data_IF_864661743628
#
_entry.id   IF_864661743628
#
_cell.length_a   1.000
_cell.length_b   1.000
_cell.length_c   1.000
_cell.angle_alpha   90.00
_cell.angle_beta   90.00
_cell.angle_gamma   90.00
#
_symmetry.space_group_name_H-M   'P 1'
#
loop_
_entity.id
_entity.type
_entity.pdbx_description
1 polymer ?
#
# COMPACT_ATOMS: atom_id res chain seq x y z
N UNK A 1 62.41 17.81 18.65
CA UNK A 1 61.86 18.38 18.74
C UNK A 1 60.71 18.45 19.26
N UNK A 2 59.92 18.36 20.66
CA UNK A 2 58.42 17.97 20.72
C UNK A 2 57.49 19.35 19.86
N UNK A 3 56.90 19.16 19.03
CA UNK A 3 56.11 20.25 18.32
C UNK A 3 55.05 20.70 19.52
N UNK A 4 54.78 21.42 20.28
CA UNK A 4 53.74 21.96 20.93
C UNK A 4 52.65 22.34 20.51
N UNK A 5 51.55 21.46 20.98
CA UNK A 5 50.49 21.32 20.18
C UNK A 5 49.47 22.78 20.94
N UNK A 6 49.18 23.34 19.55
CA UNK A 6 48.92 24.40 19.66
C UNK A 6 46.47 24.22 20.21
N UNK A 7 46.09 24.39 21.57
CA UNK A 7 45.56 24.53 21.77
C UNK A 7 43.82 24.45 21.12
N UNK A 8 44.30 25.73 20.39
CA UNK A 8 43.50 26.60 19.50
C UNK A 8 43.13 26.02 18.55
N UNK A 9 43.96 25.55 17.27
CA UNK A 9 44.06 24.74 16.29
C UNK A 9 43.35 23.50 16.05
N UNK A 10 43.82 22.83 17.74
CA UNK A 10 42.97 21.26 17.97
C UNK A 10 41.37 21.95 18.45
N UNK A 11 40.79 23.02 18.69
CA UNK A 11 39.48 22.97 19.12
C UNK A 11 38.61 23.30 18.00
N UNK A 12 39.07 24.39 17.01
CA UNK A 12 39.12 24.64 15.99
C UNK A 12 39.10 23.30 14.94
N UNK A 13 39.85 22.64 14.55
CA UNK A 13 39.60 21.19 13.89
C UNK A 13 39.23 20.36 14.30
N UNK A 14 38.40 20.07 16.06
CA UNK A 14 37.51 19.51 16.66
C UNK A 14 36.06 19.50 15.94
N UNK A 15 35.82 20.59 16.42
CA UNK A 15 34.59 21.74 15.72
C UNK A 15 34.70 21.34 14.26
N UNK A 16 35.17 21.24 13.73
CA UNK A 16 34.77 20.76 11.93
C UNK A 16 34.67 19.54 11.65
N UNK A 17 35.15 19.09 12.82
CA UNK A 17 35.21 16.93 12.12
C UNK A 17 33.80 16.95 13.31
N UNK A 18 33.33 17.49 14.17
CA UNK A 18 32.09 16.82 14.89
C UNK A 18 30.74 17.82 14.21
N UNK A 19 31.22 19.10 13.35
CA UNK A 19 30.18 19.44 12.48
C UNK A 19 29.98 18.48 10.96
N UNK A 20 31.11 18.31 10.82
CA UNK A 20 30.73 17.00 9.47
C UNK A 20 30.49 15.68 10.02
N UNK A 21 30.66 15.45 11.14
CA UNK A 21 30.13 14.19 11.32
C UNK A 21 28.20 14.18 11.56
N UNK A 22 28.31 15.63 12.45
CA UNK A 22 26.74 15.74 12.56
C UNK A 22 25.56 15.95 10.77
N UNK A 23 26.80 16.36 10.11
CA UNK A 23 25.98 16.47 8.67
C UNK A 23 26.14 15.31 8.06
N UNK A 24 26.73 13.93 8.17
CA UNK A 24 26.86 13.03 7.21
C UNK A 24 25.60 12.11 8.51
N UNK A 25 25.28 12.04 9.97
CA UNK A 25 24.54 11.62 10.26
C UNK A 25 23.26 12.33 10.14
N UNK A 26 23.26 13.44 9.58
CA UNK A 26 22.10 14.29 9.23
C UNK A 26 20.93 13.49 7.92
N UNK A 27 22.22 13.77 7.16
CA UNK A 27 21.80 12.81 5.55
C UNK A 27 21.61 11.73 5.78
N UNK A 28 22.40 10.64 6.79
CA UNK A 28 22.21 9.54 6.77
C UNK A 28 20.74 9.25 7.67
N UNK A 29 19.90 10.41 8.35
CA UNK A 29 18.98 9.98 8.96
C UNK A 29 17.66 10.77 8.30
N UNK A 30 18.05 11.39 7.62
CA UNK A 30 16.95 12.02 6.15
C UNK A 30 16.47 10.98 5.53
N UNK A 31 15.46 9.88 6.22
CA UNK A 31 14.48 9.54 5.72
C UNK A 31 13.66 9.58 5.03
N UNK A 32 13.72 9.88 3.33
CA UNK A 32 12.65 10.87 2.80
C UNK A 32 11.30 10.09 3.01
N UNK A 33 10.18 10.35 3.04
CA UNK A 33 9.26 9.91 3.67
C UNK A 33 8.40 8.46 2.65
N UNK A 34 8.85 8.45 1.61
CA UNK A 34 8.59 7.12 0.66
C UNK A 34 9.25 5.78 0.80
N UNK A 35 10.28 5.79 1.15
CA UNK A 35 10.99 4.43 1.34
C UNK A 35 11.02 3.14 2.30
N UNK A 36 10.35 3.92 3.35
CA UNK A 36 9.99 2.78 4.41
C UNK A 36 8.89 2.38 4.22
N UNK A 37 8.02 2.70 3.41
CA UNK A 37 6.84 1.76 3.02
C UNK A 37 7.57 0.57 2.49
N UNK A 38 7.77 -0.63 2.45
CA UNK A 38 8.25 -1.73 2.27
C UNK A 38 7.18 -2.72 1.88
N UNK A 39 6.57 -2.10 1.11
CA UNK A 39 5.60 -3.18 0.46
C UNK A 39 5.63 -4.40 -0.28
N UNK A 40 5.68 -5.20 0.03
CA UNK A 40 6.26 -6.69 -0.55
C UNK A 40 6.20 -6.55 -2.27
N UNK A 41 7.51 -7.34 -2.72
CA UNK A 41 7.51 -7.25 -4.58
C UNK A 41 6.28 -7.81 -5.14
N UNK A 42 5.26 -8.26 -4.61
CA UNK A 42 3.91 -8.65 -5.15
C UNK A 42 3.55 -7.54 -5.04
N UNK A 43 3.16 -6.54 -4.64
CA UNK A 43 2.46 -5.19 -4.29
C UNK A 43 3.25 -3.96 -5.11
N UNK A 44 3.08 -4.03 -6.28
CA UNK A 44 3.23 -2.53 -7.45
C UNK A 44 2.85 -1.84 -6.76
N UNK A 45 1.77 -1.26 -6.22
CA UNK A 45 1.09 -0.15 -5.90
C UNK A 45 -0.17 -0.28 -4.72
N UNK A 46 -0.38 0.64 -3.65
CA UNK A 46 -1.89 0.51 -3.32
C UNK A 46 -2.11 1.96 -2.95
N UNK A 47 -3.45 1.89 -2.72
CA UNK A 47 -4.24 3.23 -2.65
C UNK A 47 -5.52 3.40 -1.56
N UNK A 48 -5.92 3.40 -0.40
CA UNK A 48 -4.59 4.21 0.35
C UNK A 48 -3.57 3.17 0.39
N UNK A 49 -2.53 4.07 0.50
CA UNK A 49 -1.43 3.61 1.24
C UNK A 49 -1.09 3.77 2.83
N UNK A 50 -0.18 2.82 3.28
CA UNK A 50 -0.53 3.01 4.58
C UNK A 50 0.17 4.90 5.39
N UNK A 51 -1.14 4.78 6.15
CA UNK A 51 -1.15 6.24 7.10
C UNK A 51 -2.11 7.13 6.41
N UNK A 52 -2.10 7.09 5.11
CA UNK A 52 -2.89 7.99 4.57
C UNK A 52 -4.68 8.23 4.95
N UNK A 53 -4.96 9.83 4.59
CA UNK A 53 -6.09 10.15 4.90
C UNK A 53 -7.09 10.16 3.90
N UNK A 54 -8.31 9.62 3.82
CA UNK A 54 -9.14 9.48 2.74
C UNK A 54 -10.66 9.99 2.75
N UNK A 55 -11.55 9.83 2.15
CA UNK A 55 -13.18 10.25 2.66
C UNK A 55 -13.53 9.15 3.31
N UNK A 56 -14.81 8.73 3.23
CA UNK A 56 -15.70 7.80 3.75
C UNK A 56 -15.89 6.92 2.37
N UNK A 57 -15.86 7.48 1.38
CA UNK A 57 -16.37 7.19 0.09
C UNK A 57 -15.10 6.73 -0.89
N UNK A 58 -13.92 6.63 -0.16
CA UNK A 58 -12.72 6.38 -0.95
C UNK A 58 -12.39 5.02 -1.56
N UNK A 59 -12.30 5.06 -2.68
CA UNK A 59 -11.55 3.55 -3.31
C UNK A 59 -10.51 2.69 -3.10
N UNK A 60 -10.81 1.50 -2.36
CA UNK A 60 -9.60 0.79 -1.86
C UNK A 60 -8.77 0.38 -3.48
N UNK A 61 -7.50 0.41 -3.33
CA UNK A 61 -6.94 -0.21 -4.96
C UNK A 61 -5.79 -0.89 -4.35
N UNK A 62 -5.76 -2.04 -4.61
CA UNK A 62 -4.00 -2.85 -4.77
C UNK A 62 -4.05 -3.28 -6.02
N UNK A 63 -2.65 -2.97 -6.88
CA UNK A 63 -2.11 -3.37 -8.02
C UNK A 63 -1.17 -4.42 -7.12
N UNK A 64 -1.10 -5.67 -8.16
CA UNK A 64 -0.14 -6.47 -8.27
C UNK A 64 0.18 -7.22 -9.60
N UNK A 65 1.58 -7.44 -9.07
CA UNK A 65 2.28 -8.50 -9.80
C UNK A 65 1.78 -9.02 -10.75
N UNK A 66 2.09 -9.71 -11.72
CA UNK A 66 1.53 -10.55 -12.70
C UNK A 66 1.25 -11.95 -11.75
N UNK A 67 0.50 -12.93 -11.75
CA UNK A 67 0.14 -13.74 -11.84
C UNK A 67 -0.28 -14.14 -10.10
N UNK A 68 -0.40 -13.11 -9.35
CA UNK A 68 -1.03 -12.99 -7.99
C UNK A 68 -2.86 -13.28 -7.97
N UNK A 69 -2.95 -13.66 -6.83
CA UNK A 69 -4.70 -13.73 -6.46
C UNK A 69 -4.70 -13.17 -5.22
N UNK A 70 -5.91 -12.39 -4.87
CA UNK A 70 -5.78 -11.91 -3.24
C UNK A 70 -7.38 -11.98 -2.98
N UNK A 71 -7.25 -11.80 -1.77
CA UNK A 71 -8.34 -11.64 -0.97
C UNK A 71 -8.17 -10.49 0.11
N UNK A 72 -9.14 -10.08 0.18
CA UNK A 72 -9.56 -8.39 1.40
C UNK A 72 -10.27 -7.79 2.34
N UNK A 73 -9.62 -8.01 3.47
CA UNK A 73 -10.76 -7.68 4.50
C UNK A 73 -10.10 -6.68 5.12
N UNK A 74 -11.19 -5.83 5.55
CA UNK A 74 -11.14 -4.24 6.29
C UNK A 74 -11.85 -4.75 7.60
N UNK A 75 -11.14 -4.02 8.32
CA UNK A 75 -11.87 -3.47 10.21
C UNK A 75 -12.15 -5.22 10.11
N UNK A 76 -11.59 -6.28 9.98
CA UNK A 76 -12.21 -7.69 10.64
C UNK A 76 -12.81 -7.89 9.65
N UNK A 77 -13.81 -7.72 8.45
CA UNK A 77 -14.78 -8.03 7.17
C UNK A 77 -13.92 -8.23 5.90
N UNK A 78 -14.15 -9.86 6.33
CA UNK A 78 -13.45 -9.94 5.03
C UNK A 78 -14.49 -9.92 3.49
N UNK A 79 -14.26 -9.56 2.67
CA UNK A 79 -15.15 -8.91 1.41
C UNK A 79 -14.85 -9.90 0.64
N UNK A 80 -16.07 -10.59 -0.09
CA UNK A 80 -16.13 -11.38 -1.23
C UNK A 80 -15.48 -10.93 -2.25
N UNK A 81 -14.46 -11.80 -3.01
CA UNK A 81 -14.22 -11.06 -4.28
C UNK A 81 -15.24 -12.12 -5.82
N UNK A 82 -15.10 -10.89 -6.62
CA UNK A 82 -15.79 -11.07 -7.73
C UNK A 82 -14.93 -10.82 -9.03
N UNK A 83 -14.57 -12.00 -9.53
CA UNK A 83 -13.50 -11.50 -11.15
C UNK A 83 -14.18 -11.03 -12.26
N UNK A 84 -13.33 -10.00 -12.75
CA UNK A 84 -14.14 -9.26 -14.04
C UNK A 84 -14.20 -10.35 -14.95
N UNK A 85 -13.47 -11.01 -15.50
CA UNK A 85 -13.81 -11.77 -16.60
C UNK A 85 -14.55 -13.06 -16.64
N UNK A 86 -15.44 -13.32 -14.82
CA UNK A 86 -16.23 -14.00 -14.75
C UNK A 86 -17.49 -13.29 -14.91
N UNK A 87 -17.99 -12.08 -14.29
CA UNK A 87 -18.71 -11.26 -14.72
C UNK A 87 -18.95 -11.10 -16.48
N UNK A 88 -17.97 -11.32 -17.21
CA UNK A 88 -18.35 -10.83 -18.72
C UNK A 88 -18.35 -11.94 -19.33
N UNK A 89 -18.28 -13.49 -18.53
CA UNK A 89 -18.51 -14.91 -18.58
C UNK A 89 -19.67 -15.22 -18.86
N UNK A 90 -20.97 -14.51 -18.60
CA UNK A 90 -22.34 -14.38 -18.69
C UNK A 90 -22.81 -14.09 -20.29
N UNK A 91 -21.79 -14.18 -20.54
CA UNK A 91 -22.33 -14.08 -22.36
C UNK A 91 -22.67 -12.64 -22.86
N UNK A 92 -22.43 -11.42 -22.17
CA UNK A 92 -22.21 -10.03 -22.53
C UNK A 92 -20.96 -9.12 -22.46
N UNK A 93 -20.24 -9.23 -23.53
CA UNK A 93 -19.43 -8.08 -23.41
C UNK A 93 -20.10 -7.09 -23.63
N UNK A 94 -19.84 -5.56 -22.94
CA UNK A 94 -20.76 -4.63 -22.69
C UNK A 94 -19.80 -4.17 -24.43
N UNK A 95 -21.22 -3.86 -24.54
CA UNK A 95 -20.59 -2.72 -26.21
C UNK A 95 -20.01 -1.72 -25.61
N UNK A 96 -18.50 -1.24 -26.93
CA UNK A 96 -17.70 -0.09 -26.56
C UNK A 96 -18.35 1.02 -25.85
N UNK A 97 -17.93 1.88 -25.21
CA UNK A 97 -18.70 3.04 -24.14
C UNK A 97 -19.78 2.31 -23.34
N UNK A 98 -20.56 0.75 -23.09
CA UNK A 98 -21.30 0.75 -21.89
C UNK A 98 -20.76 0.57 -20.60
N UNK A 99 -21.99 0.99 -19.73
CA UNK A 99 -21.17 1.10 -18.25
C UNK A 99 -21.16 -0.34 -17.60
N UNK A 100 -20.49 -0.56 -17.61
CA UNK A 100 -20.46 -1.83 -16.73
C UNK A 100 -20.82 -1.81 -15.34
N UNK A 101 -21.68 -1.98 -14.23
CA UNK A 101 -22.30 -2.16 -13.14
C UNK A 101 -21.78 -2.59 -12.02
N UNK A 102 -19.93 -2.30 -11.58
CA UNK A 102 -19.86 -3.18 -10.64
C UNK A 102 -20.53 -3.94 -9.50
N UNK A 103 -20.13 -5.35 -9.19
CA UNK A 103 -20.67 -5.67 -7.90
C UNK A 103 -20.45 -5.13 -6.56
N UNK A 104 -20.93 -5.37 -5.87
CA UNK A 104 -21.06 -5.00 -3.82
C UNK A 104 -20.17 -5.99 -3.16
N UNK A 105 -19.08 -6.27 -4.19
CA UNK A 105 -18.02 -7.18 -3.61
C UNK A 105 -16.61 -6.13 -4.13
N UNK A 106 -15.46 -6.49 -3.40
CA UNK A 106 -14.41 -6.23 -3.68
C UNK A 106 -14.04 -7.08 -5.41
N UNK A 107 -13.52 -6.38 -6.11
CA UNK A 107 -13.65 -6.86 -7.78
C UNK A 107 -12.05 -7.29 -7.96
N UNK A 108 -11.31 -8.20 -8.88
CA UNK A 108 -9.98 -8.66 -8.94
C UNK A 108 -10.21 -8.75 -10.80
N UNK A 109 -9.30 -7.40 -11.58
CA UNK A 109 -9.14 -7.08 -13.15
C UNK A 109 -8.24 -8.22 -12.86
N UNK A 110 -8.18 -9.03 -13.22
CA UNK A 110 -6.97 -10.17 -14.13
C UNK A 110 -6.43 -9.41 -15.44
N UNK A 111 -6.92 -8.56 -16.25
CA UNK A 111 -6.88 -8.10 -17.10
C UNK A 111 -5.45 -7.11 -16.87
N UNK A 112 -5.26 -6.49 -15.83
CA UNK A 112 -4.55 -5.78 -14.87
C UNK A 112 -3.95 -5.66 -13.50
N UNK A 113 -4.26 -6.93 -13.18
CA UNK A 113 -3.91 -7.47 -11.76
C UNK A 113 -4.28 -6.51 -10.65
N UNK A 114 -5.45 -5.62 -10.55
CA UNK A 114 -5.55 -4.66 -9.77
C UNK A 114 -7.20 -5.90 -9.24
N UNK A 115 -7.09 -5.40 -7.66
CA UNK A 115 -7.97 -5.83 -6.52
C UNK A 115 -8.47 -4.29 -6.29
N UNK A 116 -9.95 -3.95 -6.56
CA UNK A 116 -10.43 -3.05 -6.10
C UNK A 116 -11.96 -2.89 -5.52
N UNK A 117 -11.82 -2.34 -4.51
CA UNK A 117 -12.97 -2.23 -3.59
C UNK A 117 -13.69 -0.21 -3.86
N UNK A 118 -14.93 0.01 -3.78
CA UNK A 118 -15.71 1.07 -3.67
C UNK A 118 -16.73 0.40 -2.38
N UNK A 119 -16.65 1.27 -1.84
CA UNK A 119 -17.77 1.44 -0.38
C UNK A 119 -19.06 1.70 -1.17
N UNK A 120 -20.29 1.05 -0.93
CA UNK A 120 -21.47 1.70 -1.80
C UNK A 120 -22.89 0.50 -0.80
N UNK A 121 -23.96 1.75 -1.08
CA UNK A 121 -25.13 0.77 -0.16
C UNK A 121 -25.18 -0.68 -0.20
N UNK A 122 -25.81 -1.42 -1.18
CA UNK A 122 -25.21 -2.71 -1.47
C UNK A 122 -24.33 -3.89 -1.04
N UNK A 123 -22.87 -3.08 -0.83
CA UNK A 123 -21.09 -3.68 -0.06
C UNK A 123 -21.69 -3.60 1.38
N UNK A 124 -20.46 -4.80 1.78
CA UNK A 124 -20.82 -5.44 3.25
C UNK A 124 -20.20 -3.94 4.15
N UNK A 125 -19.45 -3.38 3.55
CA UNK A 125 -19.14 -1.84 3.79
C UNK A 125 -19.61 -0.73 2.97
N UNK A 126 -21.05 0.02 3.12
CA UNK A 126 -21.42 1.04 2.45
C UNK A 126 -20.43 2.53 3.08
N UNK A 127 -19.89 2.76 3.63
CA UNK A 127 -18.87 3.86 4.18
C UNK A 127 -18.05 3.30 4.73
N UNK A 128 -16.90 4.05 4.99
CA UNK A 128 -16.06 3.81 5.78
C UNK A 128 -16.53 5.20 7.27
N UNK A 129 -16.60 4.18 8.59
CA UNK A 129 -16.73 5.50 9.41
C UNK A 129 -15.52 6.26 9.61
N UNK A 130 -15.92 7.31 10.70
CA UNK A 130 -14.58 8.06 11.11
C UNK A 130 -13.68 7.54 12.09
N UNK A 131 -12.44 7.55 11.97
CA UNK A 131 -11.65 7.04 12.52
C UNK A 131 -10.29 6.30 11.74
N UNK A 132 -9.59 5.22 12.64
CA UNK A 132 -8.57 4.51 11.64
C UNK A 132 -9.33 3.54 11.25
N UNK A 133 -9.33 2.81 10.47
CA UNK A 133 -9.00 1.24 9.91
C UNK A 133 -8.22 0.55 9.57
N UNK A 134 -8.43 -0.86 9.56
CA UNK A 134 -6.98 -1.19 9.28
C UNK A 134 -7.61 -2.68 8.12
N UNK A 135 -6.71 -2.38 6.91
CA UNK A 135 -6.99 -3.22 5.49
C UNK A 135 -5.74 -4.30 5.73
N UNK A 136 -6.21 -5.23 5.36
CA UNK A 136 -5.55 -6.95 5.27
C UNK A 136 -5.38 -7.67 3.86
N UNK A 137 -4.71 -7.16 3.14
CA UNK A 137 -4.54 -7.99 1.42
C UNK A 137 -4.31 -9.96 2.36
N UNK A 138 -4.76 -10.60 1.60
CA UNK A 138 -4.14 -11.58 1.99
C UNK A 138 -4.21 -12.69 0.36
N UNK A 139 -2.81 -12.93 -0.61
CA UNK A 139 -2.13 -12.91 -1.54
C UNK A 139 -1.74 -13.80 -1.72
N UNK A 140 -1.96 -14.81 -3.03
CA UNK A 140 -0.99 -15.95 -3.29
C UNK A 140 -0.64 -16.14 -4.86
N UNK A 141 0.28 -17.01 -5.28
CA UNK A 141 0.33 -16.81 -6.21
C UNK A 141 -0.21 -18.26 -7.18
N UNK A 142 -1.16 -17.97 -8.01
CA UNK A 142 -2.36 -18.37 -8.78
C UNK A 142 -1.74 -20.36 -8.84
N UNK A 143 -0.61 -20.42 -9.25
CA UNK A 143 -0.06 -21.96 -9.50
C UNK A 143 0.26 -22.52 -8.29
N UNK A 144 0.72 -21.72 -7.29
CA UNK A 144 0.75 -22.01 -5.68
C UNK A 144 -0.43 -22.61 -4.73
N UNK A 145 -1.61 -21.73 -5.21
CA UNK A 145 -2.83 -21.91 -4.61
C UNK A 145 -2.67 -20.90 -3.07
N UNK A 146 -3.94 -20.83 -2.37
CA UNK A 146 -4.63 -20.27 -1.47
C UNK A 146 -3.54 -20.50 -0.11
N UNK A 147 -2.93 -21.72 -0.40
CA UNK A 147 -2.10 -22.83 0.87
C UNK A 147 -1.21 -21.97 1.20
N UNK A 148 -0.45 -21.55 -0.06
CA UNK A 148 1.14 -20.54 -0.24
C UNK A 148 1.09 -19.20 -0.05
N UNK A 149 -0.46 -18.79 0.83
CA UNK A 149 -0.96 -17.18 0.88
C UNK A 149 -0.20 -16.48 1.79
N UNK A 150 0.24 -15.53 1.60
CA UNK A 150 0.62 -14.28 1.91
C UNK A 150 -0.05 -13.06 2.65
N UNK A 151 0.02 -12.28 3.92
CA UNK A 151 -0.62 -11.24 4.11
C UNK A 151 0.20 -10.19 4.32
N UNK A 152 -0.33 -8.97 3.75
CA UNK A 152 0.37 -7.93 3.86
C UNK A 152 -0.86 -6.65 4.64
N UNK A 153 -0.71 -5.78 5.88
CA UNK A 153 -1.38 -5.09 6.66
C UNK A 153 -0.95 -3.86 6.74
N UNK A 154 -2.14 -2.68 6.36
CA UNK A 154 -2.00 -1.61 6.37
C UNK A 154 -2.86 -0.76 7.23
N UNK A 155 -2.90 0.78 7.43
CA UNK A 155 -4.05 1.51 8.13
C UNK A 155 -4.57 2.72 7.34
N UNK A 156 -5.35 3.05 7.30
CA UNK A 156 -5.85 4.60 6.50
C UNK A 156 -6.62 5.07 7.60
N UNK A 157 -6.66 6.43 7.48
CA UNK A 157 -8.15 7.05 8.16
C UNK A 157 -8.77 7.93 7.29
N UNK A 158 -10.09 7.72 7.94
CA UNK A 158 -11.14 8.52 7.30
C UNK A 158 -11.69 9.91 8.64
N UNK A 159 -11.95 11.01 7.69
CA UNK A 159 -12.09 12.17 8.09
C UNK A 159 -13.98 12.16 8.22
#
# INVERSE_FOLDING_TARGET
MPGRIDRTRLAVSFGIAVGLVLIVFGFRSGITGDEARQTPPAIERMSPADGDRVLRQAQIIIDFADGYEATLNIDGIELPVTRLDELSSSGAQPAPGAQVELPATAVFDPGNNVLSFQPQPRALIAEFTQGEHVAIVTYWEILAGREKSRTYQWRFFTD
#
